data_IF_238612704508
#
_entry.id   IF_238612704508
#
_cell.length_a   1.000
_cell.length_b   1.000
_cell.length_c   1.000
_cell.angle_alpha   90.00
_cell.angle_beta   90.00
_cell.angle_gamma   90.00
#
_symmetry.space_group_name_H-M   'P 1'
#
loop_
_entity.id
_entity.type
_entity.pdbx_description
1 polymer ?
#
# COMPACT_ATOMS: atom_id res chain seq x y z
N UNK A 1 -18.92 40.61 44.79
CA UNK A 1 -18.71 40.42 46.20
C UNK A 1 -17.48 38.76 45.95
N UNK A 2 -17.05 38.91 46.85
CA UNK A 2 -15.90 38.09 46.64
C UNK A 2 -15.97 37.57 48.31
N UNK A 3 -15.82 36.43 48.20
CA UNK A 3 -15.41 35.14 49.56
C UNK A 3 -15.94 33.99 48.86
N UNK A 4 -14.65 32.80 49.63
CA UNK A 4 -13.98 32.83 50.50
C UNK A 4 -12.89 31.91 50.19
N UNK A 5 -11.44 31.69 51.01
CA UNK A 5 -10.49 31.18 50.64
C UNK A 5 -10.70 29.72 51.85
N UNK A 6 -10.33 28.85 52.18
CA UNK A 6 -9.91 28.06 52.66
C UNK A 6 -10.45 26.67 53.01
N UNK A 7 -10.20 25.51 53.31
CA UNK A 7 -8.88 24.67 53.66
C UNK A 7 -8.82 23.15 53.53
N UNK A 8 -8.19 22.80 52.65
CA UNK A 8 -7.80 21.23 53.39
C UNK A 8 -6.37 20.39 52.52
N UNK A 9 -5.38 20.41 53.38
CA UNK A 9 -3.81 19.71 53.18
C UNK A 9 -4.23 18.24 52.41
N UNK A 10 -3.23 18.20 51.76
CA UNK A 10 -2.89 16.90 52.03
C UNK A 10 -1.29 16.43 51.03
N UNK A 11 -0.11 17.16 52.16
CA UNK A 11 1.43 17.23 51.83
C UNK A 11 1.29 15.15 50.60
N UNK A 12 1.78 15.32 49.87
CA UNK A 12 2.62 14.40 49.40
C UNK A 12 4.02 14.83 48.76
N UNK A 13 4.38 14.49 49.67
CA UNK A 13 6.11 15.24 48.77
C UNK A 13 6.22 13.71 47.80
N UNK A 14 6.66 14.09 46.53
CA UNK A 14 7.25 13.20 45.28
C UNK A 14 8.34 13.26 45.68
N UNK A 15 9.19 11.90 46.12
CA UNK A 15 10.24 11.62 46.55
C UNK A 15 11.28 10.98 45.02
N UNK A 16 12.33 11.02 44.50
CA UNK A 16 12.64 11.29 43.35
C UNK A 16 13.09 9.57 43.30
N UNK A 17 12.75 8.43 42.62
CA UNK A 17 13.73 6.80 43.05
C UNK A 17 15.01 7.30 42.98
N UNK A 18 15.07 6.95 44.09
CA UNK A 18 16.64 6.86 43.58
C UNK A 18 16.98 5.78 43.07
N UNK A 19 18.00 6.33 41.52
CA UNK A 19 18.98 5.54 40.80
C UNK A 19 19.78 4.69 41.21
N UNK A 20 19.21 3.48 41.68
CA UNK A 20 20.24 2.21 42.28
C UNK A 20 21.37 2.19 41.41
N UNK A 21 22.51 2.83 41.00
CA UNK A 21 23.40 2.07 40.08
C UNK A 21 23.78 0.51 40.73
N UNK A 22 23.33 0.22 40.06
CA UNK A 22 23.66 -1.39 40.00
C UNK A 22 25.28 -2.26 39.24
N UNK A 23 26.26 -2.16 40.18
CA UNK A 23 27.36 -2.75 39.42
C UNK A 23 26.92 -3.92 38.41
N UNK A 24 27.54 -3.92 37.37
CA UNK A 24 27.71 -5.45 36.80
C UNK A 24 27.84 -6.14 37.27
N UNK A 25 26.56 -7.27 37.52
CA UNK A 25 26.71 -8.45 38.36
C UNK A 25 27.57 -9.34 36.89
N UNK A 26 28.64 -10.03 37.16
CA UNK A 26 29.65 -10.68 36.52
C UNK A 26 28.65 -11.88 35.99
N UNK A 27 28.30 -11.59 34.89
CA UNK A 27 27.40 -12.62 33.71
C UNK A 27 28.59 -13.39 33.07
N UNK A 28 27.79 -14.91 33.23
CA UNK A 28 27.93 -16.00 32.11
C UNK A 28 28.33 -15.08 30.59
N UNK A 29 29.57 -15.54 30.26
CA UNK A 29 30.38 -15.09 29.17
C UNK A 29 28.78 -15.10 27.90
N UNK A 30 29.40 -14.41 26.69
CA UNK A 30 28.77 -14.29 25.40
C UNK A 30 28.80 -15.78 24.86
N UNK A 31 27.95 -16.34 25.10
CA UNK A 31 27.75 -17.96 24.26
C UNK A 31 27.94 -17.95 22.82
N UNK A 32 27.91 -16.80 22.32
CA UNK A 32 27.39 -16.63 20.79
C UNK A 32 28.88 -15.35 20.82
N UNK A 33 30.04 -15.64 19.75
CA UNK A 33 30.97 -14.47 19.39
C UNK A 33 29.90 -13.65 18.23
N UNK A 34 30.50 -12.76 17.52
CA UNK A 34 30.05 -11.51 16.85
C UNK A 34 29.75 -12.32 15.60
N UNK A 35 30.60 -12.85 14.77
CA UNK A 35 30.62 -13.83 13.85
C UNK A 35 29.61 -14.97 13.53
N UNK A 36 29.52 -15.37 14.71
CA UNK A 36 27.83 -16.11 14.96
C UNK A 36 26.77 -16.10 14.94
N UNK A 37 27.00 -14.55 15.75
CA UNK A 37 25.81 -13.94 15.69
C UNK A 37 25.43 -13.60 13.99
N UNK A 38 26.36 -12.97 13.54
CA UNK A 38 26.35 -12.73 12.03
C UNK A 38 25.72 -13.77 11.21
N UNK A 39 26.37 -15.07 11.21
CA UNK A 39 25.95 -16.55 11.04
C UNK A 39 24.42 -16.80 11.24
N UNK A 40 24.19 -16.39 11.92
CA UNK A 40 22.66 -16.66 12.49
C UNK A 40 21.72 -15.69 11.58
N UNK A 41 22.25 -14.45 11.86
CA UNK A 41 21.70 -13.35 10.84
C UNK A 41 21.25 -13.93 9.35
N UNK A 42 22.29 -14.32 8.81
CA UNK A 42 22.44 -14.39 7.08
C UNK A 42 21.84 -15.50 7.17
N UNK A 43 21.53 -16.52 7.77
CA UNK A 43 20.48 -18.17 7.74
C UNK A 43 18.92 -17.21 7.35
N UNK A 44 18.95 -15.60 8.11
CA UNK A 44 17.43 -15.47 8.07
C UNK A 44 17.22 -14.53 6.61
N UNK A 45 18.51 -13.96 6.26
CA UNK A 45 18.57 -12.81 5.30
C UNK A 45 18.06 -13.80 3.87
N UNK A 46 18.59 -15.42 4.01
CA UNK A 46 19.19 -15.78 3.27
C UNK A 46 17.93 -16.79 2.64
N UNK A 47 16.97 -17.50 3.61
CA UNK A 47 15.80 -17.45 3.94
C UNK A 47 14.98 -17.16 4.92
N UNK A 48 13.68 -16.17 4.05
CA UNK A 48 13.39 -15.84 5.41
C UNK A 48 11.90 -16.46 5.87
N UNK A 49 11.78 -17.68 4.97
CA UNK A 49 10.97 -18.23 6.40
C UNK A 49 11.46 -19.53 6.56
N UNK A 50 12.40 -19.04 7.43
CA UNK A 50 13.25 -20.50 8.28
C UNK A 50 13.06 -20.52 9.82
N UNK A 51 12.23 -21.40 10.28
CA UNK A 51 12.19 -21.06 11.39
C UNK A 51 12.91 -21.05 12.35
N UNK A 52 12.93 -20.84 13.67
CA UNK A 52 13.68 -20.72 15.12
C UNK A 52 14.76 -22.55 15.40
N UNK A 53 13.16 -23.05 15.13
CA UNK A 53 14.20 -24.50 15.11
C UNK A 53 15.07 -25.28 13.86
N UNK A 54 14.93 -24.43 12.69
CA UNK A 54 15.85 -24.61 11.62
C UNK A 54 16.69 -24.40 11.78
N UNK A 55 17.15 -23.44 12.55
CA UNK A 55 18.34 -22.17 13.03
C UNK A 55 18.89 -23.12 13.84
N UNK A 56 18.02 -23.55 15.29
CA UNK A 56 18.92 -24.57 15.82
C UNK A 56 19.21 -25.52 15.36
N UNK A 57 18.98 -26.48 14.46
CA UNK A 57 18.92 -27.45 13.83
C UNK A 57 20.49 -27.44 13.04
N UNK A 58 20.77 -25.64 12.42
CA UNK A 58 21.49 -25.66 11.88
C UNK A 58 23.12 -25.32 12.23
N UNK A 59 22.43 -24.62 13.45
CA UNK A 59 23.66 -24.24 14.38
C UNK A 59 24.12 -25.35 14.71
N UNK A 60 23.91 -26.44 15.34
CA UNK A 60 23.83 -27.59 16.29
C UNK A 60 25.30 -28.14 15.01
N UNK A 61 24.41 -28.49 13.94
CA UNK A 61 25.56 -29.26 12.84
C UNK A 61 26.14 -28.29 12.03
N UNK A 62 26.90 -27.79 12.11
CA UNK A 62 27.46 -26.67 11.42
C UNK A 62 29.10 -26.46 12.21
N UNK A 63 30.03 -27.33 12.41
CA UNK A 63 31.30 -27.89 12.77
C UNK A 63 32.29 -26.52 12.49
N UNK A 64 31.83 -25.52 11.79
CA UNK A 64 32.97 -24.72 11.18
C UNK A 64 32.76 -23.23 11.70
N UNK A 65 31.60 -23.29 11.39
CA UNK A 65 31.29 -21.66 12.02
C UNK A 65 30.90 -21.88 13.88
N UNK A 66 30.16 -22.84 14.21
CA UNK A 66 29.76 -22.97 15.47
C UNK A 66 30.13 -24.49 16.39
N UNK A 67 31.13 -24.82 15.95
CA UNK A 67 32.10 -26.22 16.54
C UNK A 67 32.14 -25.48 18.46
N UNK A 68 31.97 -24.94 18.66
CA UNK A 68 32.22 -24.57 19.94
C UNK A 68 30.69 -24.07 20.61
N UNK A 69 30.13 -24.32 19.81
CA UNK A 69 28.38 -24.75 20.73
C UNK A 69 28.08 -25.74 20.49
N UNK A 70 28.05 -26.71 21.57
CA UNK A 70 26.88 -27.78 21.53
C UNK A 70 25.59 -28.13 21.78
N UNK A 71 25.32 -26.86 22.66
CA UNK A 71 23.29 -26.50 22.30
C UNK A 71 23.59 -25.08 22.48
N UNK A 72 22.33 -24.94 22.02
CA UNK A 72 21.69 -23.53 22.02
C UNK A 72 20.21 -23.47 21.90
N UNK A 73 19.58 -22.04 22.87
CA UNK A 73 18.30 -22.50 23.21
C UNK A 73 17.54 -21.10 21.85
N UNK A 74 16.04 -21.67 21.46
CA UNK A 74 15.81 -21.20 20.76
C UNK A 74 15.02 -19.22 21.05
N UNK A 75 15.33 -19.36 22.08
CA UNK A 75 15.05 -17.79 23.09
C UNK A 75 16.44 -17.31 23.03
N UNK A 76 17.97 -17.53 22.65
CA UNK A 76 18.72 -16.97 22.44
C UNK A 76 18.84 -16.90 21.23
N UNK A 77 19.07 -17.49 20.23
CA UNK A 77 18.71 -16.98 18.88
C UNK A 77 17.58 -16.08 18.63
N UNK A 78 16.69 -16.19 19.60
CA UNK A 78 14.95 -15.01 19.40
C UNK A 78 15.95 -13.70 19.87
N UNK A 79 17.01 -13.63 21.07
CA UNK A 79 17.50 -12.88 21.42
C UNK A 79 18.63 -12.13 20.58
N UNK A 80 19.23 -12.62 20.02
CA UNK A 80 20.28 -12.63 19.16
C UNK A 80 19.82 -11.50 17.46
N UNK A 81 18.71 -12.07 16.90
CA UNK A 81 18.07 -11.74 16.05
C UNK A 81 17.49 -10.05 16.52
N UNK A 82 17.23 -10.36 17.94
CA UNK A 82 16.04 -9.18 18.47
C UNK A 82 17.30 -8.04 18.27
N UNK A 83 18.18 -8.17 18.87
CA UNK A 83 19.58 -7.45 18.85
C UNK A 83 20.11 -6.90 17.66
N UNK A 84 19.89 -7.64 16.56
CA UNK A 84 20.27 -7.37 15.24
C UNK A 84 19.07 -6.99 14.55
N UNK A 85 18.66 -6.20 14.87
CA UNK A 85 17.00 -5.55 14.69
C UNK A 85 16.49 -6.54 13.67
N UNK A 86 16.71 -7.76 13.68
CA UNK A 86 15.50 -8.89 13.03
C UNK A 86 14.36 -9.12 13.88
N UNK A 87 13.21 -9.11 13.05
CA UNK A 87 11.80 -9.10 13.80
C UNK A 87 11.13 -10.35 12.65
N UNK A 88 10.40 -10.47 13.29
CA UNK A 88 8.80 -11.27 12.31
C UNK A 88 8.36 -10.28 12.19
N UNK A 89 8.20 -10.80 10.27
CA UNK A 89 7.73 -9.79 9.66
C UNK A 89 6.42 -10.52 9.19
N UNK A 90 5.22 -10.32 8.53
CA UNK A 90 4.27 -11.12 7.76
C UNK A 90 5.16 -10.96 6.34
N UNK A 91 5.12 -12.22 5.93
CA UNK A 91 6.00 -12.58 4.63
C UNK A 91 4.97 -12.23 3.51
N UNK A 92 5.47 -11.23 2.61
CA UNK A 92 5.33 -10.50 1.46
C UNK A 92 5.12 -11.88 0.26
N UNK A 93 4.24 -12.32 -0.23
CA UNK A 93 4.19 -13.38 -1.28
C UNK A 93 4.38 -12.46 -2.80
N UNK A 94 5.36 -13.27 -3.30
CA UNK A 94 5.90 -12.48 -4.58
C UNK A 94 5.55 -13.43 -5.51
N UNK A 95 4.66 -13.78 -6.73
CA UNK A 95 4.81 -14.56 -7.54
C UNK A 95 5.78 -14.41 -8.29
N UNK A 96 6.46 -15.45 -8.93
CA UNK A 96 7.97 -15.93 -9.89
C UNK A 96 7.63 -15.49 -11.25
N UNK A 97 6.14 -15.20 -11.90
CA UNK A 97 6.07 -14.26 -12.91
C UNK A 97 6.57 -12.80 -12.87
N UNK A 98 6.88 -12.17 -11.70
CA UNK A 98 6.39 -10.94 -11.58
C UNK A 98 7.61 -10.62 -11.97
N UNK A 99 8.78 -11.15 -11.96
CA UNK A 99 10.46 -10.75 -11.96
C UNK A 99 11.22 -11.33 -13.24
N UNK A 100 10.32 -12.62 -14.02
CA UNK A 100 10.63 -12.65 -15.19
C UNK A 100 11.06 -11.46 -16.25
N UNK A 101 11.84 -12.54 -17.45
CA UNK A 101 12.47 -10.91 -18.12
C UNK A 101 11.40 -10.86 -18.95
N UNK A 102 10.68 -11.48 -19.24
CA UNK A 102 9.05 -10.86 -20.32
C UNK A 102 8.58 -9.92 -19.21
N UNK A 103 8.19 -10.02 -18.13
CA UNK A 103 7.34 -8.82 -17.29
C UNK A 103 8.71 -7.66 -16.95
N UNK A 104 10.00 -8.12 -16.90
CA UNK A 104 10.71 -6.77 -16.78
C UNK A 104 10.47 -6.03 -17.87
N UNK A 105 10.97 -6.72 -19.01
CA UNK A 105 10.96 -5.95 -20.48
C UNK A 105 9.23 -5.19 -20.45
N UNK A 106 8.49 -5.87 -20.54
CA UNK A 106 7.14 -4.76 -20.34
C UNK A 106 7.24 -3.81 -19.39
N UNK A 107 7.40 -3.75 -18.42
CA UNK A 107 7.54 -2.55 -17.27
C UNK A 107 8.60 -1.54 -17.97
N UNK A 108 9.64 -2.19 -18.61
CA UNK A 108 10.77 -1.02 -19.30
C UNK A 108 9.62 -0.48 -20.05
N UNK A 109 9.38 -1.03 -20.82
CA UNK A 109 8.05 -0.39 -22.42
C UNK A 109 7.31 0.38 -21.70
N UNK A 110 6.68 -0.39 -20.58
CA UNK A 110 5.63 0.48 -20.28
C UNK A 110 6.46 2.01 -19.85
N UNK A 111 7.07 2.13 -18.93
CA UNK A 111 7.91 3.24 -18.32
C UNK A 111 8.33 4.12 -19.43
N UNK A 112 8.81 4.10 -20.30
CA UNK A 112 9.39 4.49 -21.59
C UNK A 112 8.22 4.72 -22.91
N UNK A 113 6.57 4.31 -22.93
CA UNK A 113 6.01 4.91 -23.17
C UNK A 113 5.31 6.09 -22.48
N UNK A 114 5.01 5.99 -20.94
CA UNK A 114 4.85 7.30 -19.90
C UNK A 114 5.39 8.62 -20.61
N UNK A 115 6.53 7.87 -20.65
CA UNK A 115 7.79 9.26 -20.53
C UNK A 115 7.57 9.67 -21.88
N UNK A 116 7.22 9.04 -22.94
CA UNK A 116 7.52 9.67 -24.10
C UNK A 116 5.90 10.56 -24.67
N UNK A 117 4.71 9.95 -23.35
CA UNK A 117 3.65 10.63 -23.47
C UNK A 117 3.65 11.56 -23.16
N UNK A 118 4.23 11.74 -21.35
CA UNK A 118 4.75 13.30 -20.92
C UNK A 118 5.76 14.03 -21.11
N UNK A 119 6.55 13.84 -22.45
CA UNK A 119 7.49 14.89 -23.05
C UNK A 119 6.40 15.30 -24.65
N UNK A 120 5.78 15.04 -24.20
CA UNK A 120 5.02 15.63 -26.05
C UNK A 120 4.93 17.09 -25.99
N UNK A 121 4.96 17.69 -26.84
CA UNK A 121 4.69 19.51 -26.76
C UNK A 121 3.36 20.08 -26.62
N UNK A 122 2.36 19.00 -27.00
CA UNK A 122 0.95 19.13 -26.29
C UNK A 122 0.96 18.23 -25.31
N UNK A 123 0.84 18.44 -23.53
CA UNK A 123 0.76 17.58 -22.37
C UNK A 123 -0.45 16.49 -22.58
N UNK A 124 -0.35 15.49 -23.10
CA UNK A 124 -1.11 14.44 -22.62
C UNK A 124 -1.23 14.24 -21.60
N UNK A 125 -2.63 14.05 -21.05
CA UNK A 125 -3.10 13.68 -19.49
C UNK A 125 -3.55 12.68 -19.03
N UNK A 126 -2.31 11.95 -18.36
CA UNK A 126 -2.49 10.52 -18.30
C UNK A 126 -3.88 10.81 -16.57
N UNK A 127 -4.68 9.72 -17.19
CA UNK A 127 -5.87 9.32 -16.16
C UNK A 127 -5.85 7.90 -15.77
N UNK A 128 -5.56 7.51 -14.13
CA UNK A 128 -4.96 6.18 -13.61
C UNK A 128 -6.68 5.89 -13.62
N UNK A 129 -7.14 4.63 -14.03
CA UNK A 129 -8.16 4.16 -13.67
C UNK A 129 -8.48 2.90 -13.45
N UNK A 130 -9.20 2.35 -12.22
CA UNK A 130 -9.02 0.63 -11.57
C UNK A 130 -10.39 0.81 -10.77
N UNK A 131 -10.27 -0.07 -10.28
CA UNK A 131 -11.52 -0.55 -9.82
C UNK A 131 -10.91 -1.74 -7.79
N UNK A 132 -12.02 -0.77 -6.89
CA UNK A 132 -11.29 -1.81 -5.32
C UNK A 132 -12.68 -2.03 -4.87
N UNK A 133 -13.06 -3.16 -4.49
CA UNK A 133 -13.60 -3.28 -3.95
C UNK A 133 -14.03 -3.18 -2.31
N UNK A 134 -14.57 -2.67 -2.35
CA UNK A 134 -15.20 -2.05 -0.34
C UNK A 134 -16.15 -3.53 0.57
N UNK A 135 -15.63 -3.86 1.67
CA UNK A 135 -16.77 -4.50 2.33
C UNK A 135 -16.81 -4.04 3.96
N UNK A 136 -17.71 -3.64 3.96
CA UNK A 136 -18.21 -3.09 5.67
C UNK A 136 -17.72 -4.07 6.77
N UNK A 137 -17.48 -5.42 6.73
CA UNK A 137 -17.10 -6.28 7.55
C UNK A 137 -15.16 -6.12 7.58
N UNK A 138 -14.98 -5.43 7.04
CA UNK A 138 -13.46 -5.09 6.76
C UNK A 138 -12.99 -3.94 7.31
N UNK A 139 -12.45 -3.97 8.94
CA UNK A 139 -12.16 -3.02 10.09
C UNK A 139 -10.90 -2.88 10.48
N UNK A 140 -10.43 -1.73 11.40
CA UNK A 140 -9.26 -1.80 11.60
C UNK A 140 -9.44 -2.89 12.99
N UNK A 141 -8.53 -3.82 12.33
CA UNK A 141 -7.78 -5.45 13.17
C UNK A 141 -7.28 -5.21 14.41
N UNK A 142 -6.49 -4.57 14.35
CA UNK A 142 -6.07 -4.48 15.89
C UNK A 142 -6.00 -2.60 16.54
N UNK A 143 -6.64 -2.89 17.74
CA UNK A 143 -7.19 -1.81 18.50
C UNK A 143 -5.92 -1.64 20.21
N UNK A 144 -6.22 -1.06 20.65
CA UNK A 144 -5.27 -0.59 22.68
C UNK A 144 -6.43 -1.17 23.15
N UNK A 145 -5.90 -1.90 24.28
CA UNK A 145 -6.85 -2.29 25.42
C UNK A 145 -5.59 -2.07 26.54
N UNK A 146 -6.06 -2.37 27.74
CA UNK A 146 -5.17 -2.44 29.08
C UNK A 146 -4.20 -3.94 28.84
N UNK A 147 -3.43 -4.07 29.66
CA UNK A 147 -2.97 -5.33 29.31
C UNK A 147 -3.58 -6.08 30.20
N UNK A 148 -4.33 -7.42 29.73
CA UNK A 148 -4.80 -8.66 30.08
C UNK A 148 -6.31 -8.22 29.80
N UNK A 149 -6.47 -7.39 29.22
CA UNK A 149 -8.19 -6.65 28.36
C UNK A 149 -8.21 -6.67 27.27
N UNK A 150 -9.46 -7.63 26.88
CA UNK A 150 -9.73 -7.65 25.33
C UNK A 150 -10.28 -6.62 24.87
N UNK A 151 -9.43 -5.68 23.75
CA UNK A 151 -9.64 -4.63 23.27
C UNK A 151 -11.03 -5.57 22.32
N UNK A 152 -12.53 -4.82 22.47
CA UNK A 152 -13.51 -5.04 21.67
C UNK A 152 -14.21 -4.07 21.13
N UNK A 153 -15.28 -4.17 19.91
CA UNK A 153 -15.51 -3.27 18.96
C UNK A 153 -17.06 -4.07 18.93
N UNK A 154 -18.37 -3.77 18.89
CA UNK A 154 -19.48 -4.04 18.25
C UNK A 154 -20.02 -3.73 16.93
N UNK A 155 -19.91 -5.08 16.00
CA UNK A 155 -20.49 -4.87 14.68
C UNK A 155 -21.16 -5.01 14.65
N UNK A 156 -22.30 -4.77 13.32
CA UNK A 156 -23.25 -5.40 12.56
C UNK A 156 -23.26 -6.82 12.30
N UNK A 157 -23.74 -7.62 12.87
CA UNK A 157 -24.11 -9.34 12.75
C UNK A 157 -24.23 -9.24 10.72
N UNK A 158 -24.41 -9.06 10.23
CA UNK A 158 -24.59 -8.85 9.03
C UNK A 158 -23.58 -8.67 8.60
N UNK A 159 -22.94 -9.00 7.16
CA UNK A 159 -21.75 -8.89 6.31
C UNK A 159 -22.78 -7.78 5.23
N UNK A 160 -22.60 -7.20 5.16
CA UNK A 160 -23.59 -6.19 4.00
C UNK A 160 -22.78 -6.56 2.53
N UNK A 161 -23.43 -6.36 1.24
CA UNK A 161 -23.22 -6.35 -0.08
C UNK A 161 -21.84 -6.09 0.01
N UNK A 162 -20.51 -6.62 -0.91
CA UNK A 162 -19.52 -6.06 -1.55
C UNK A 162 -19.89 -5.24 -2.73
N UNK A 163 -19.58 -3.97 -1.85
CA UNK A 163 -19.71 -2.64 -3.02
C UNK A 163 -17.99 -2.40 -3.76
N UNK A 164 -18.20 -2.26 -4.83
CA UNK A 164 -17.16 -2.21 -6.03
C UNK A 164 -17.21 -0.96 -6.51
N UNK A 165 -15.83 0.44 -5.83
CA UNK A 165 -16.02 1.65 -6.99
C UNK A 165 -15.26 1.38 -7.47
N UNK A 166 -15.46 1.96 -9.07
CA UNK A 166 -14.72 2.22 -9.91
C UNK A 166 -14.11 3.92 -10.05
N UNK A 167 -13.15 3.96 -10.03
CA UNK A 167 -12.48 5.36 -9.44
C UNK A 167 -11.68 5.83 -10.90
N UNK A 168 -11.15 7.30 -11.15
CA UNK A 168 -10.34 7.71 -12.36
C UNK A 168 -9.89 8.99 -11.48
N UNK A 169 -8.42 9.07 -11.06
CA UNK A 169 -7.21 9.95 -10.82
C UNK A 169 -6.80 10.48 -12.04
N UNK A 170 -6.14 11.79 -11.99
CA UNK A 170 -5.71 12.85 -12.67
C UNK A 170 -4.43 13.67 -11.85
N UNK A 171 -3.52 13.95 -12.35
CA UNK A 171 -2.68 14.59 -11.33
C UNK A 171 -3.20 16.17 -10.54
N UNK A 172 -4.29 15.88 -10.75
CA UNK A 172 -5.35 17.63 -10.06
C UNK A 172 -6.10 17.16 -9.26
N UNK A 173 -6.86 15.83 -9.53
CA UNK A 173 -7.97 15.77 -8.72
C UNK A 173 -8.30 14.01 -9.07
N UNK A 174 -9.23 13.80 -7.69
CA UNK A 174 -10.06 12.91 -8.73
C UNK A 174 -11.26 12.88 -9.48
N UNK A 175 -11.44 12.39 -10.51
CA UNK A 175 -12.14 13.18 -11.47
C UNK A 175 -12.94 12.30 -11.21
N UNK A 176 -13.38 11.28 -11.24
CA UNK A 176 -14.75 10.26 -11.45
C UNK A 176 -15.09 9.68 -10.40
N UNK A 177 -15.88 8.88 -9.82
CA UNK A 177 -15.86 7.71 -9.10
C UNK A 177 -17.21 7.51 -9.18
N UNK A 178 -17.79 5.87 -9.18
CA UNK A 178 -19.08 5.08 -9.01
C UNK A 178 -18.59 3.93 -8.31
N UNK A 179 -19.56 4.52 -7.11
CA UNK A 179 -20.01 2.82 -5.82
C UNK A 179 -21.26 2.27 -6.80
N UNK A 180 -20.63 0.61 -6.71
CA UNK A 180 -22.31 0.02 -7.25
C UNK A 180 -21.76 -1.50 -6.35
N UNK A 181 -23.03 -2.59 -6.02
CA UNK A 181 -23.10 -3.50 -5.58
C UNK A 181 -22.67 -4.63 -6.64
N UNK A 182 -21.85 -5.36 -6.20
CA UNK A 182 -20.97 -6.31 -7.37
C UNK A 182 -19.67 -6.26 -8.02
N UNK A 183 -19.52 -7.14 -8.66
CA UNK A 183 -18.35 -7.02 -9.85
C UNK A 183 -18.68 -6.00 -10.70
N UNK A 184 -17.39 -5.40 -11.17
CA UNK A 184 -17.32 -4.51 -12.69
C UNK A 184 -17.37 -5.75 -13.39
N UNK A 185 -17.95 -4.93 -14.60
CA UNK A 185 -17.88 -5.80 -16.03
C UNK A 185 -17.78 -4.77 -17.11
N UNK A 186 -17.95 -4.76 -18.44
CA UNK A 186 -18.14 -4.48 -19.65
C UNK A 186 -19.51 -3.27 -19.50
N UNK A 187 -20.24 -3.78 -19.33
CA UNK A 187 -21.40 -3.15 -19.33
C UNK A 187 -21.77 -1.76 -18.35
N UNK A 188 -21.00 -2.09 -17.18
CA UNK A 188 -20.24 -1.19 -16.24
C UNK A 188 -19.84 0.16 -16.70
N UNK A 189 -18.10 -0.64 -16.66
CA UNK A 189 -17.42 0.45 -17.34
C UNK A 189 -17.85 1.44 -18.51
N UNK A 190 -18.46 1.34 -19.54
CA UNK A 190 -18.79 1.50 -21.08
C UNK A 190 -19.57 3.00 -20.69
N UNK A 191 -20.75 2.88 -19.80
CA UNK A 191 -20.97 4.68 -19.08
C UNK A 191 -20.28 4.28 -17.74
N UNK A 192 -19.24 4.27 -17.66
CA UNK A 192 -18.33 4.90 -16.54
C UNK A 192 -17.05 5.54 -17.70
N UNK A 193 -16.76 5.06 -18.47
CA UNK A 193 -16.38 5.98 -19.65
C UNK A 193 -16.68 7.17 -20.21
N UNK A 194 -18.14 6.92 -20.68
CA UNK A 194 -18.91 7.92 -20.90
C UNK A 194 -18.65 9.10 -20.37
N UNK A 195 -19.29 9.16 -18.61
CA UNK A 195 -19.27 9.90 -18.16
C UNK A 195 -18.04 10.46 -17.72
N UNK A 196 -16.88 9.68 -17.76
CA UNK A 196 -15.16 10.62 -18.04
C UNK A 196 -15.28 11.48 -19.22
N UNK A 197 -15.25 10.93 -20.29
CA UNK A 197 -15.34 11.63 -21.44
C UNK A 197 -16.19 13.04 -21.51
N UNK A 198 -17.00 13.04 -21.05
CA UNK A 198 -18.03 14.06 -20.51
C UNK A 198 -17.54 15.42 -19.69
N UNK A 199 -16.96 14.96 -18.70
CA UNK A 199 -16.30 15.61 -18.10
C UNK A 199 -15.19 15.98 -18.61
N UNK A 200 -14.30 15.15 -19.37
CA UNK A 200 -13.05 15.76 -19.39
C UNK A 200 -12.65 16.47 -20.95
N UNK A 201 -13.74 16.41 -22.25
CA UNK A 201 -13.83 16.67 -23.45
C UNK A 201 -15.35 17.35 -23.05
N UNK A 202 -15.43 18.53 -23.00
CA UNK A 202 -16.77 19.66 -22.91
C UNK A 202 -17.05 19.84 -24.19
N UNK A 203 -18.65 19.66 -24.44
CA UNK A 203 -19.41 19.69 -25.61
C UNK A 203 -18.98 20.60 -26.65
N UNK A 204 -18.58 21.40 -25.98
CA UNK A 204 -18.23 22.60 -27.43
C UNK A 204 -16.80 22.31 -27.98
N UNK A 205 -16.16 21.81 -27.66
CA UNK A 205 -15.05 21.28 -27.96
C UNK A 205 -15.16 19.19 -29.22
N UNK A 206 -16.08 18.79 -28.45
CA UNK A 206 -16.59 17.42 -29.22
C UNK A 206 -16.78 17.34 -30.60
N UNK A 207 -15.77 17.08 -31.38
CA UNK A 207 -15.92 17.01 -32.86
C UNK A 207 -14.62 17.68 -33.32
N UNK A 208 -13.92 18.63 -32.64
CA UNK A 208 -12.98 19.24 -32.60
C UNK A 208 -11.89 18.72 -33.06
N UNK A 209 -10.91 18.54 -34.24
CA UNK A 209 -10.06 17.74 -34.06
C UNK A 209 -8.76 18.62 -34.69
N UNK A 210 -7.44 18.67 -33.90
CA UNK A 210 -6.17 19.40 -34.01
C UNK A 210 -4.80 19.31 -33.13
N UNK A 211 -3.82 18.89 -33.66
CA UNK A 211 -2.63 18.20 -32.75
C UNK A 211 -2.41 19.58 -31.31
N UNK A 212 -3.17 20.71 -31.23
CA UNK A 212 -2.77 21.12 -29.90
C UNK A 212 -4.29 20.71 -29.40
N UNK A 213 -4.91 19.93 -29.72
CA UNK A 213 -5.93 19.78 -28.18
C UNK A 213 -5.28 18.47 -27.08
N UNK A 214 -5.37 18.63 -26.38
CA UNK A 214 -4.66 17.11 -25.70
C UNK A 214 -5.71 16.33 -25.70
N UNK A 215 -4.73 15.27 -25.92
CA UNK A 215 -5.37 13.55 -25.34
C UNK A 215 -5.23 13.14 -24.11
N UNK A 216 -6.39 12.30 -23.50
CA UNK A 216 -6.51 11.69 -22.32
C UNK A 216 -5.85 10.27 -22.27
N UNK A 217 -4.78 10.05 -21.36
CA UNK A 217 -4.42 8.77 -21.68
C UNK A 217 -5.06 7.99 -20.96
N UNK A 218 -6.05 7.31 -20.75
CA UNK A 218 -6.83 5.98 -19.50
C UNK A 218 -5.63 4.69 -19.48
N UNK A 219 -4.79 5.23 -17.99
CA UNK A 219 -4.19 3.86 -17.85
C UNK A 219 -4.78 3.47 -16.47
N UNK A 220 -4.94 2.07 -17.11
CA UNK A 220 -5.43 0.92 -16.04
C UNK A 220 -4.97 -0.62 -15.86
N UNK A 221 -4.97 -1.37 -15.44
CA UNK A 221 -4.69 -2.71 -15.45
C UNK A 221 -4.87 -4.05 -16.35
N UNK A 222 -4.61 -4.66 -16.67
CA UNK A 222 -4.61 -5.62 -18.14
C UNK A 222 -6.20 -6.73 -17.90
N UNK A 223 -6.69 -6.38 -17.37
CA UNK A 223 -7.82 -7.15 -17.51
C UNK A 223 -8.39 -7.67 -18.37
N UNK A 224 -9.22 -8.69 -18.64
CA UNK A 224 -10.33 -8.80 -20.18
C UNK A 224 -11.28 -8.29 -20.49
N UNK A 225 -11.58 -7.53 -19.47
CA UNK A 225 -12.89 -7.04 -19.78
C UNK A 225 -12.65 -5.52 -20.23
N UNK A 226 -11.39 -4.97 -20.06
CA UNK A 226 -10.46 -3.72 -20.47
C UNK A 226 -10.54 -4.07 -21.95
N UNK A 227 -10.30 -4.92 -22.11
CA UNK A 227 -10.12 -5.56 -23.98
C UNK A 227 -11.49 -5.91 -24.62
N UNK A 228 -12.38 -5.74 -24.36
CA UNK A 228 -13.99 -6.35 -24.50
C UNK A 228 -13.70 -5.09 -26.22
N UNK A 229 -14.33 -5.76 -27.08
CA UNK A 229 -14.68 -5.70 -28.16
C UNK A 229 -15.38 -4.20 -28.28
N UNK A 230 -16.33 -4.19 -27.35
CA UNK A 230 -17.00 -3.21 -26.95
C UNK A 230 -16.06 -1.93 -26.67
N UNK A 231 -15.45 -1.98 -25.45
CA UNK A 231 -14.36 -1.22 -24.89
C UNK A 231 -13.47 -0.50 -26.20
N UNK A 232 -13.11 -1.42 -27.29
CA UNK A 232 -12.05 -1.22 -28.16
C UNK A 232 -12.39 0.10 -28.70
N UNK A 233 -14.31 -0.26 -29.42
CA UNK A 233 -14.55 0.01 -30.07
C UNK A 233 -15.18 1.86 -29.84
N UNK A 234 -15.24 2.04 -28.74
CA UNK A 234 -15.19 3.02 -27.39
C UNK A 234 -14.27 3.58 -27.69
N UNK A 235 -13.05 3.42 -27.93
CA UNK A 235 -11.94 4.23 -27.65
C UNK A 235 -11.58 4.71 -29.43
N UNK A 236 -11.88 3.56 -30.52
CA UNK A 236 -11.64 4.06 -31.90
C UNK A 236 -13.07 5.11 -32.03
N UNK A 237 -13.82 5.37 -31.50
CA UNK A 237 -15.45 6.55 -31.47
C UNK A 237 -14.36 7.71 -30.67
N UNK A 238 -13.68 7.68 -29.59
CA UNK A 238 -13.43 8.78 -29.52
C UNK A 238 -11.96 9.38 -29.44
N UNK A 239 -11.51 10.13 -30.53
CA UNK A 239 -9.93 10.54 -31.02
C UNK A 239 -9.20 11.07 -29.91
N UNK A 240 -9.68 11.74 -28.65
CA UNK A 240 -8.47 12.36 -28.20
C UNK A 240 -9.05 11.73 -26.80
N UNK A 241 -9.59 10.01 -26.57
CA UNK A 241 -9.09 9.19 -25.33
C UNK A 241 -8.29 8.29 -25.93
N UNK A 242 -7.03 7.60 -25.54
CA UNK A 242 -6.48 6.70 -25.55
C UNK A 242 -6.46 5.67 -25.18
N UNK A 243 -6.30 4.18 -24.87
CA UNK A 243 -5.99 3.35 -23.39
C UNK A 243 -4.50 3.06 -23.26
N UNK A 244 -4.40 2.77 -22.42
CA UNK A 244 -2.96 2.13 -21.91
C UNK A 244 -2.50 1.20 -20.82
N UNK A 245 -2.44 0.02 -21.12
CA UNK A 245 -2.19 -1.06 -19.84
C UNK A 245 -0.72 -1.10 -19.38
N UNK A 246 -1.05 -1.40 -17.83
CA UNK A 246 -0.36 -1.43 -16.55
C UNK A 246 0.78 -3.08 -17.45
N UNK A 247 1.88 -2.73 -16.94
CA UNK A 247 2.85 -4.30 -17.04
C UNK A 247 2.10 -5.11 -16.21
N UNK A 248 1.88 -6.33 -16.42
CA UNK A 248 1.03 -6.91 -15.44
C UNK A 248 2.22 -7.09 -14.12
N UNK A 249 1.76 -7.48 -13.30
CA UNK A 249 2.09 -7.43 -11.84
C UNK A 249 2.60 -6.26 -11.76
N UNK A 250 2.07 -5.09 -12.01
CA UNK A 250 2.77 -4.03 -11.28
C UNK A 250 1.93 -2.98 -11.29
N UNK A 251 1.39 -2.91 -9.64
CA UNK A 251 0.40 -2.13 -8.84
C UNK A 251 1.18 -1.11 -8.61
N UNK A 252 2.32 -1.00 -8.80
CA UNK A 252 3.30 0.12 -8.04
C UNK A 252 3.73 1.26 -8.87
N UNK A 253 3.22 0.68 -10.35
CA UNK A 253 3.33 1.74 -11.06
C UNK A 253 2.02 2.35 -11.37
N UNK A 254 0.55 1.83 -10.14
CA UNK A 254 -0.64 2.46 -10.54
C UNK A 254 -0.41 2.97 -9.63
N UNK A 255 -0.55 4.77 -9.67
CA UNK A 255 -0.80 6.02 -8.22
C UNK A 255 -2.37 5.46 -7.86
N UNK A 256 -3.39 4.88 -8.29
CA UNK A 256 -4.97 4.66 -8.10
C UNK A 256 -5.03 3.15 -6.75
N UNK A 257 -3.56 2.84 -6.44
CA UNK A 257 -3.96 1.84 -5.82
C UNK A 257 -3.70 2.61 -4.37
N UNK A 258 -2.92 3.95 -4.22
CA UNK A 258 -2.85 4.16 -2.84
C UNK A 258 -3.73 5.69 -2.68
N UNK A 259 -4.41 5.36 -3.83
CA UNK A 259 -6.04 6.59 -3.68
C UNK A 259 -6.47 5.66 -2.95
N UNK A 260 -6.83 4.57 -3.27
CA UNK A 260 -8.09 3.29 -2.38
C UNK A 260 -7.35 3.03 -1.49
N UNK A 261 -5.90 2.65 -1.28
CA UNK A 261 -5.62 2.55 0.15
C UNK A 261 -5.92 3.88 1.42
N UNK A 262 -5.64 5.30 0.54
CA UNK A 262 -6.01 6.39 1.89
C UNK A 262 -7.74 6.50 1.78
N UNK A 263 -8.02 6.25 0.75
CA UNK A 263 -9.93 6.22 0.74
C UNK A 263 -9.92 5.29 1.66
N UNK A 264 -10.33 3.96 1.36
CA UNK A 264 -10.86 3.03 2.80
C UNK A 264 -10.36 3.62 3.78
N UNK A 265 -9.66 4.46 4.01
CA UNK A 265 -9.14 5.01 5.97
C UNK A 265 -10.24 5.91 5.95
N UNK A 266 -10.50 7.07 4.43
CA UNK A 266 -11.04 7.81 5.19
C UNK A 266 -12.70 7.79 5.04
N UNK A 267 -13.07 6.78 4.59
CA UNK A 267 -14.30 6.01 4.64
C UNK A 267 -14.80 5.44 6.26
N UNK A 268 -13.64 5.22 6.77
CA UNK A 268 -13.86 4.31 8.11
C UNK A 268 -13.91 5.85 8.98
N UNK A 269 -12.97 6.64 8.54
CA UNK A 269 -13.07 8.35 9.43
C UNK A 269 -14.57 8.81 9.56
N UNK A 270 -15.23 8.83 8.41
CA UNK A 270 -16.55 9.44 8.12
C UNK A 270 -17.90 7.96 9.12
N UNK A 271 -17.34 7.24 9.92
CA UNK A 271 -17.59 6.58 10.75
C UNK A 271 -19.66 6.03 9.95
N UNK A 272 -19.46 5.54 8.88
CA UNK A 272 -20.99 5.17 7.79
C UNK A 272 -21.67 3.99 8.87
N UNK A 273 -21.60 4.13 10.17
CA UNK A 273 -23.19 3.21 10.85
C UNK A 273 -23.49 3.95 11.71
N UNK A 274 -22.78 5.63 11.92
CA UNK A 274 -23.06 6.58 13.21
C UNK A 274 -23.67 7.54 12.69
N UNK A 275 -23.17 7.77 11.49
CA UNK A 275 -23.22 9.72 11.41
C UNK A 275 -23.73 9.47 9.35
N UNK A 276 -23.30 8.76 8.70
CA UNK A 276 -24.36 8.53 7.36
C UNK A 276 -24.22 7.83 6.69
N UNK A 277 -24.70 7.28 5.70
CA UNK A 277 -24.93 6.08 5.04
C UNK A 277 -23.56 5.55 4.24
N UNK A 278 -23.52 4.03 4.03
CA UNK A 278 -21.92 3.86 3.73
C UNK A 278 -21.70 4.47 2.36
N UNK A 279 -22.80 4.48 1.36
CA UNK A 279 -22.68 5.34 0.18
C UNK A 279 -22.14 6.77 0.20
N UNK A 280 -22.76 7.71 1.16
CA UNK A 280 -22.47 8.71 2.12
C UNK A 280 -21.10 9.39 1.97
N UNK A 281 -20.46 8.21 2.88
CA UNK A 281 -19.34 7.84 3.77
C UNK A 281 -18.46 8.27 2.54
N UNK A 282 -18.37 6.97 1.28
CA UNK A 282 -18.01 6.72 0.63
C UNK A 282 -17.40 7.91 -0.64
N UNK A 283 -18.71 8.46 -0.39
CA UNK A 283 -18.76 10.05 -1.58
C UNK A 283 -17.95 11.02 -0.60
N UNK A 284 -18.21 11.49 0.29
CA UNK A 284 -17.39 12.28 1.03
C UNK A 284 -16.06 12.15 1.45
N UNK A 285 -15.39 11.04 1.60
CA UNK A 285 -13.89 10.05 1.64
C UNK A 285 -13.35 10.63 0.18
N UNK A 286 -13.87 10.60 -1.05
CA UNK A 286 -13.44 11.21 -1.90
C UNK A 286 -13.18 12.80 -2.20
N UNK A 287 -14.30 13.33 -1.74
CA UNK A 287 -13.76 14.63 -1.01
C UNK A 287 -13.17 15.43 -0.26
N UNK A 288 -12.61 14.53 0.09
CA UNK A 288 -11.57 14.87 1.26
C UNK A 288 -9.95 14.41 0.53
N UNK A 289 -9.79 14.08 -0.80
CA UNK A 289 -8.65 13.53 -2.06
C UNK A 289 -8.62 15.26 -2.18
N UNK A 290 -7.15 15.59 -2.25
CA UNK A 290 -6.90 17.28 -2.77
C UNK A 290 -5.71 16.41 -3.70
N UNK A 291 -5.19 17.73 -4.73
CA UNK A 291 -4.47 17.64 -5.36
C UNK A 291 -3.17 17.05 -5.51
N UNK A 292 -2.59 17.55 -3.83
CA UNK A 292 -1.21 17.21 -3.46
C UNK A 292 -1.26 15.73 -3.22
N UNK A 293 -2.45 15.15 -2.67
CA UNK A 293 -2.24 13.66 -2.40
C UNK A 293 -2.16 13.14 -3.78
N UNK A 294 -2.72 13.31 -4.97
CA UNK A 294 -2.51 12.50 -6.18
C UNK A 294 -1.52 12.98 -6.58
N UNK A 295 -0.55 13.96 -6.93
CA UNK A 295 0.52 14.69 -7.06
C UNK A 295 1.75 14.00 -6.13
N UNK A 296 1.44 13.12 -5.01
CA UNK A 296 2.16 12.74 -4.26
C UNK A 296 2.17 11.17 -4.94
N UNK A 297 0.96 10.40 -4.98
CA UNK A 297 1.09 9.33 -5.43
C UNK A 297 1.52 8.95 -6.81
N UNK A 298 1.10 10.17 -7.88
CA UNK A 298 2.38 10.06 -8.82
C UNK A 298 3.63 9.96 -8.82
N UNK A 299 3.90 10.77 -7.97
CA UNK A 299 5.67 11.02 -7.31
C UNK A 299 6.23 9.49 -7.31
N UNK A 300 5.35 8.98 -5.96
CA UNK A 300 5.83 7.66 -5.95
C UNK A 300 5.98 6.62 -6.33
N UNK A 301 4.69 6.28 -7.61
CA UNK A 301 4.78 5.15 -8.71
C UNK A 301 6.01 5.81 -9.45
N UNK A 302 6.42 7.08 -9.62
CA UNK A 302 7.61 7.32 -10.75
C UNK A 302 8.56 6.81 -9.87
N UNK A 303 9.19 6.67 -8.56
CA UNK A 303 10.35 6.55 -8.02
C UNK A 303 10.77 5.08 -8.56
N UNK A 304 9.83 4.12 -8.99
CA UNK A 304 9.99 2.66 -9.89
C UNK A 304 10.91 2.76 -10.85
N UNK A 305 11.03 3.94 -11.68
CA UNK A 305 11.21 4.15 -12.86
C UNK A 305 12.43 3.74 -13.30
N UNK A 306 13.38 4.26 -12.70
CA UNK A 306 15.39 4.09 -12.97
C UNK A 306 14.78 2.24 -12.69
N UNK A 307 14.13 1.75 -11.99
CA UNK A 307 14.22 0.32 -11.77
C UNK A 307 13.70 -0.24 -12.90
N UNK A 308 12.88 0.10 -13.63
CA UNK A 308 11.60 -0.62 -14.23
C UNK A 308 13.00 -0.30 -15.86
N UNK A 309 13.52 0.80 -15.80
CA UNK A 309 14.46 0.88 -17.13
C UNK A 309 15.51 0.33 -16.96
N UNK A 310 16.27 0.18 -15.55
CA UNK A 310 17.16 -1.03 -15.53
C UNK A 310 16.40 -2.45 -15.42
N UNK A 311 15.28 -2.71 -16.21
CA UNK A 311 15.11 -3.96 -15.27
C UNK A 311 15.30 -5.08 -14.31
N UNK A 312 15.39 -4.42 -13.14
CA UNK A 312 15.77 -4.65 -11.65
C UNK A 312 14.43 -5.42 -11.24
N UNK A 313 14.47 -6.45 -10.67
CA UNK A 313 14.25 -6.79 -9.53
C UNK A 313 13.19 -6.37 -8.77
N UNK A 314 11.60 -6.43 -8.89
CA UNK A 314 11.12 -5.47 -8.03
C UNK A 314 10.48 -6.43 -6.99
N UNK A 315 10.70 -6.60 -5.71
CA UNK A 315 10.26 -7.91 -4.99
C UNK A 315 8.80 -7.23 -4.17
N UNK A 316 8.80 -5.97 -3.92
CA UNK A 316 7.56 -5.42 -3.16
C UNK A 316 6.99 -4.05 -4.04
N UNK A 317 5.68 -3.64 -3.70
CA UNK A 317 5.23 -2.32 -4.16
C UNK A 317 5.06 -0.90 -2.84
N UNK A 318 6.24 -1.48 -1.66
CA UNK A 318 6.81 -0.32 -1.23
C UNK A 318 8.15 0.28 -1.61
N UNK A 319 8.73 1.00 -1.96
CA UNK A 319 10.25 1.85 -1.73
C UNK A 319 10.69 0.96 -0.87
N UNK A 320 11.74 0.41 -0.54
CA UNK A 320 12.47 -0.30 0.40
C UNK A 320 13.56 0.99 0.78
N UNK A 321 14.12 2.15 0.01
CA UNK A 321 14.52 2.96 0.22
C UNK A 321 14.29 4.27 1.14
N UNK A 322 13.21 4.03 2.14
CA UNK A 322 12.34 4.83 3.11
C UNK A 322 13.26 4.73 4.45
#
# INVERSE_FOLDING_TARGET
>A
MVNEYSQISAGTQWHPLSVFSEKPTGGRGKLLNEEQELAIVNMVIADNEIKLKDIQSRVIEDNLVFGNIAAISITSISRTLAKHRVRMKQLYKVPFERNNERIKELRHQYVQRVMELEANQVPHEIIYVDEAGFNLAKRRRRGRNIIGQRATVTVPGQRGANITMCAAISNNSALLHKCQIGPYNTDRLLPFLEDLHERLVPEVERGQVGDHLPIYVITWDNVAFHHSRAVTAWFDAHSRMMSHFLAPYSPFLNPIEEFFSAWRWKVFDHRPHDQMSLLDAMDAACQDITAEHCQGWIRHAKRFFPRCLAREDIRCDVDENM
#
